data_IF_025831838256
#
_entry.id   IF_025831838256
#
_cell.length_a   1.000
_cell.length_b   1.000
_cell.length_c   1.000
_cell.angle_alpha   90.00
_cell.angle_beta   90.00
_cell.angle_gamma   90.00
#
_symmetry.space_group_name_H-M   'P 1'
#
loop_
_entity.id
_entity.type
_entity.pdbx_description
1 polymer ?
#
# COMPACT_ATOMS: atom_id res chain seq x y z
N UNK A 1 58.69 -2.16 -12.59
CA UNK A 1 59.93 -1.62 -13.15
C UNK A 1 61.20 -1.33 -11.97
N UNK A 2 60.79 -1.50 -10.36
CA UNK A 2 61.99 -1.33 -9.01
C UNK A 2 62.82 -2.59 -9.41
N UNK A 3 62.45 -3.65 -9.84
CA UNK A 3 63.37 -4.88 -9.76
C UNK A 3 64.67 -4.62 -11.01
N UNK A 4 64.00 -4.13 -11.88
CA UNK A 4 64.93 -4.44 -13.31
C UNK A 4 66.11 -3.01 -12.57
N UNK A 5 65.85 -2.20 -12.30
CA UNK A 5 66.25 -0.83 -11.95
C UNK A 5 67.60 -1.17 -10.86
N UNK A 6 66.99 -1.87 -9.61
CA UNK A 6 67.81 -2.32 -8.53
C UNK A 6 68.90 -3.40 -9.00
N UNK A 7 68.55 -4.11 -10.12
CA UNK A 7 69.65 -5.03 -10.21
C UNK A 7 70.40 -4.39 -11.18
N UNK A 8 70.49 -3.48 -12.18
CA UNK A 8 70.94 -2.97 -13.02
C UNK A 8 72.26 -1.84 -12.68
N UNK A 9 72.02 -1.72 -11.13
CA UNK A 9 72.77 -0.99 -10.60
C UNK A 9 73.92 -1.85 -9.79
N UNK A 10 73.99 -3.20 -9.74
CA UNK A 10 75.02 -4.07 -9.20
C UNK A 10 75.82 -4.81 -10.15
N UNK A 11 75.01 -4.90 -11.72
CA UNK A 11 75.34 -5.86 -12.51
C UNK A 11 76.75 -5.25 -13.09
N UNK A 12 77.11 -3.66 -13.19
CA UNK A 12 78.46 -3.37 -14.22
C UNK A 12 79.86 -3.48 -13.43
N UNK A 13 79.56 -4.19 -11.97
CA UNK A 13 80.88 -4.42 -10.99
C UNK A 13 81.11 -5.78 -11.50
N UNK A 14 80.34 -6.29 -11.99
CA UNK A 14 80.95 -7.83 -12.32
C UNK A 14 81.12 -7.64 -13.98
N UNK A 15 80.66 -6.68 -14.50
CA UNK A 15 81.32 -6.31 -16.21
C UNK A 15 80.34 -7.15 -17.01
N UNK A 16 78.72 -6.96 -16.14
CA UNK A 16 77.36 -7.63 -16.89
C UNK A 16 76.55 -6.51 -17.24
N UNK A 17 75.79 -6.64 -18.34
CA UNK A 17 75.18 -5.79 -19.22
C UNK A 17 73.46 -6.67 -18.69
N UNK A 18 72.83 -5.69 -18.27
CA UNK A 18 71.36 -6.16 -17.33
C UNK A 18 70.30 -5.93 -19.21
N UNK A 19 69.96 -6.63 -19.84
CA UNK A 19 69.14 -6.32 -20.71
C UNK A 19 67.62 -6.59 -20.44
N UNK A 20 66.92 -7.62 -19.68
CA UNK A 20 65.77 -7.95 -19.50
C UNK A 20 65.60 -8.90 -18.26
N UNK A 21 64.66 -8.74 -17.32
CA UNK A 21 64.12 -9.58 -16.21
C UNK A 21 63.09 -9.89 -16.15
N UNK A 22 62.90 -11.56 -16.71
CA UNK A 22 61.64 -12.03 -16.81
C UNK A 22 61.57 -13.01 -15.72
N UNK A 23 59.75 -13.18 -14.96
CA UNK A 23 59.69 -14.00 -14.38
C UNK A 23 59.27 -15.42 -14.99
N UNK A 24 60.34 -15.97 -14.29
CA UNK A 24 60.39 -17.81 -15.26
C UNK A 24 58.88 -18.49 -14.90
N UNK A 25 59.00 -18.66 -13.42
CA UNK A 25 57.79 -19.02 -12.57
C UNK A 25 57.62 -18.33 -11.07
N UNK A 26 56.37 -18.80 -10.93
CA UNK A 26 56.31 -18.57 -9.35
C UNK A 26 55.89 -19.95 -8.91
N UNK A 27 56.43 -20.21 -7.72
CA UNK A 27 56.11 -21.28 -7.21
C UNK A 27 55.47 -21.11 -5.76
N UNK A 28 54.20 -21.46 -5.87
CA UNK A 28 53.13 -21.34 -4.82
C UNK A 28 53.08 -22.25 -4.26
N UNK A 29 53.30 -22.11 -2.64
CA UNK A 29 53.24 -23.76 -1.71
C UNK A 29 51.57 -24.08 -1.53
N UNK A 30 51.66 -25.15 -1.81
CA UNK A 30 49.89 -25.67 -2.32
C UNK A 30 49.47 -25.40 -0.79
N UNK A 31 50.39 -25.32 0.33
CA UNK A 31 49.27 -25.03 1.53
C UNK A 31 48.63 -24.04 1.84
N UNK A 32 49.45 -22.33 1.09
CA UNK A 32 49.17 -21.00 1.05
C UNK A 32 48.26 -20.85 0.26
N UNK A 33 48.46 -21.45 -0.83
CA UNK A 33 47.02 -21.22 -1.92
C UNK A 33 45.53 -21.72 -1.17
N UNK A 34 45.65 -22.96 -0.90
CA UNK A 34 44.50 -23.48 -0.18
C UNK A 34 44.29 -22.30 0.97
N UNK A 35 44.84 -21.59 1.99
CA UNK A 35 44.43 -20.96 2.42
C UNK A 35 44.35 -19.27 2.33
N UNK A 36 44.73 -18.98 0.89
CA UNK A 36 44.03 -18.18 0.45
C UNK A 36 42.83 -18.12 -0.31
N UNK A 37 42.27 -19.19 -0.77
CA UNK A 37 41.40 -19.76 -1.54
C UNK A 37 39.90 -19.44 -0.56
N UNK A 38 40.80 -20.18 0.84
CA UNK A 38 39.55 -20.41 1.86
C UNK A 38 38.82 -19.21 2.19
N UNK A 39 40.42 -17.85 2.56
CA UNK A 39 40.01 -16.30 3.00
C UNK A 39 39.22 -15.89 1.82
N UNK A 40 39.58 -16.14 -0.08
CA UNK A 40 38.66 -15.36 -0.61
C UNK A 40 36.84 -16.17 -0.82
N UNK A 41 37.07 -17.01 -0.21
CA UNK A 41 35.71 -18.28 -0.77
C UNK A 41 34.83 -16.92 0.85
N UNK A 42 35.46 -16.72 1.92
CA UNK A 42 34.79 -16.34 3.05
C UNK A 42 34.51 -14.94 2.76
N UNK A 43 35.50 -14.34 2.14
CA UNK A 43 35.20 -12.69 2.09
C UNK A 43 34.03 -12.68 0.88
N UNK A 44 33.93 -13.51 -0.31
CA UNK A 44 32.87 -13.15 -0.97
C UNK A 44 31.59 -13.65 -0.46
N UNK A 45 31.89 -14.92 0.53
CA UNK A 45 30.14 -15.25 1.13
C UNK A 45 29.69 -14.09 2.20
N UNK A 46 31.04 -13.64 2.54
CA UNK A 46 30.36 -12.11 3.23
C UNK A 46 29.93 -11.30 2.88
N UNK A 47 30.30 -10.88 1.77
CA UNK A 47 29.79 -10.07 1.20
C UNK A 47 28.55 -9.94 0.36
N UNK A 48 28.16 -11.65 -0.20
CA UNK A 48 26.84 -11.75 -0.73
C UNK A 48 25.95 -12.04 0.30
N UNK A 49 26.21 -12.08 1.35
CA UNK A 49 25.57 -11.98 2.78
C UNK A 49 25.39 -10.59 3.21
N UNK A 50 25.68 -9.50 2.97
CA UNK A 50 25.88 -8.28 3.33
C UNK A 50 25.52 -7.56 1.96
N UNK A 51 25.25 -7.66 1.36
CA UNK A 51 24.28 -7.26 -0.06
C UNK A 51 22.84 -7.96 -0.01
N UNK A 52 22.46 -8.89 0.37
CA UNK A 52 21.57 -9.38 0.44
C UNK A 52 20.77 -8.78 1.72
N UNK A 53 21.40 -8.88 3.43
CA UNK A 53 20.68 -8.31 3.89
C UNK A 53 20.23 -6.83 3.68
N UNK A 54 21.51 -6.27 3.04
CA UNK A 54 20.88 -4.39 2.34
C UNK A 54 19.97 -4.65 1.55
N UNK A 55 19.42 -5.59 0.52
CA UNK A 55 18.24 -5.61 -0.27
C UNK A 55 16.95 -6.28 0.41
N UNK A 56 17.40 -6.82 1.05
CA UNK A 56 16.21 -7.35 2.10
C UNK A 56 15.84 -5.76 2.86
N UNK A 57 16.64 -5.13 3.74
CA UNK A 57 16.82 -3.68 4.38
C UNK A 57 15.03 -2.93 3.49
N UNK A 58 16.10 -2.67 1.94
CA UNK A 58 15.81 -1.88 1.58
C UNK A 58 14.20 -2.42 0.67
N UNK A 59 14.15 -3.64 0.93
CA UNK A 59 12.99 -3.87 0.30
C UNK A 59 11.80 -3.81 1.30
N UNK A 60 12.19 -3.89 2.75
CA UNK A 60 11.29 -3.29 3.70
C UNK A 60 10.93 -2.55 4.00
N UNK A 61 11.64 -1.18 3.82
CA UNK A 61 11.92 0.02 4.00
C UNK A 61 10.80 0.72 3.06
N UNK A 62 10.69 -0.18 1.90
CA UNK A 62 9.54 0.45 0.53
C UNK A 62 8.69 -0.14 0.63
N UNK A 63 8.01 -1.42 0.83
CA UNK A 63 6.92 -2.05 1.27
C UNK A 63 6.54 -1.66 2.42
N UNK A 64 7.39 -1.28 3.66
CA UNK A 64 6.92 -0.07 4.89
C UNK A 64 5.94 1.14 4.36
N UNK A 65 6.40 1.78 3.46
CA UNK A 65 6.31 2.78 3.02
C UNK A 65 5.25 3.15 2.09
N UNK A 66 5.07 2.42 1.67
CA UNK A 66 3.81 1.97 0.37
C UNK A 66 2.72 1.64 0.85
N UNK A 67 2.58 0.74 1.95
CA UNK A 67 1.93 0.22 2.78
C UNK A 67 1.18 1.66 3.63
N UNK A 68 1.48 2.19 4.02
CA UNK A 68 1.26 3.26 5.10
C UNK A 68 1.03 4.45 3.88
N UNK A 69 1.67 4.81 2.85
CA UNK A 69 0.93 5.92 1.47
C UNK A 69 -0.30 5.28 1.17
N UNK A 70 -0.67 4.16 1.20
CA UNK A 70 -1.93 3.12 0.94
C UNK A 70 -2.79 3.73 1.65
N UNK A 71 -2.42 3.10 2.93
CA UNK A 71 -3.53 3.73 4.07
C UNK A 71 -4.02 5.04 4.11
N UNK A 72 -2.86 5.54 3.91
CA UNK A 72 -2.97 7.35 4.08
C UNK A 72 -4.69 7.39 3.06
N UNK A 73 -3.69 7.51 1.76
CA UNK A 73 -4.53 7.63 0.48
C UNK A 73 -6.53 6.95 0.94
N UNK A 74 -6.45 5.88 1.24
CA UNK A 74 -7.70 4.82 1.83
C UNK A 74 -8.36 5.77 2.86
N UNK A 75 -7.73 6.17 3.69
CA UNK A 75 -8.45 6.74 4.89
C UNK A 75 -8.79 8.32 4.53
N UNK A 76 -7.96 8.60 3.71
CA UNK A 76 -8.36 10.13 3.37
C UNK A 76 -9.71 10.03 2.29
N UNK A 77 -9.41 9.28 1.49
CA UNK A 77 -10.45 8.61 0.47
C UNK A 77 -12.07 8.28 0.94
N UNK A 78 -12.11 7.41 2.44
CA UNK A 78 -13.02 7.07 3.20
C UNK A 78 -13.70 8.41 3.74
N UNK A 79 -13.13 9.29 4.31
CA UNK A 79 -13.37 10.35 4.97
C UNK A 79 -13.85 11.60 4.35
N UNK A 80 -13.21 11.59 2.84
CA UNK A 80 -14.29 12.78 2.22
C UNK A 80 -15.07 11.93 1.70
N UNK A 81 -15.59 11.07 1.31
CA UNK A 81 -16.44 10.38 0.91
C UNK A 81 -17.66 10.54 1.92
N UNK A 82 -17.56 9.72 3.37
CA UNK A 82 -18.32 10.13 4.37
C UNK A 82 -18.61 11.65 4.59
N UNK A 83 -17.96 12.76 4.55
CA UNK A 83 -18.46 13.83 4.50
C UNK A 83 -19.24 14.49 3.12
N UNK A 84 -18.63 13.42 2.29
CA UNK A 84 -20.08 14.23 1.37
C UNK A 84 -21.47 13.49 1.56
N UNK A 85 -21.57 12.08 1.72
CA UNK A 85 -23.03 11.64 2.58
C UNK A 85 -23.54 12.20 2.99
N UNK A 86 -22.56 12.53 4.45
CA UNK A 86 -23.41 12.94 5.43
C UNK A 86 -24.20 14.37 5.02
N UNK A 87 -22.82 15.53 4.18
CA UNK A 87 -23.85 16.81 3.76
C UNK A 87 -25.02 16.52 2.98
N UNK A 88 -25.31 15.47 2.13
CA UNK A 88 -25.59 14.91 1.07
C UNK A 88 -27.19 14.63 1.85
N UNK A 89 -27.41 14.13 2.86
CA UNK A 89 -28.04 13.29 4.35
C UNK A 89 -28.77 14.35 4.92
N UNK A 90 -28.21 15.31 5.15
CA UNK A 90 -28.14 16.53 6.05
C UNK A 90 -29.35 17.72 5.32
N UNK A 91 -28.82 17.65 4.06
CA UNK A 91 -29.54 18.68 2.64
C UNK A 91 -30.63 18.03 2.49
N UNK A 92 -30.76 16.64 1.82
CA UNK A 92 -31.72 16.01 1.81
C UNK A 92 -33.44 15.95 2.99
N UNK A 93 -32.88 15.54 4.07
CA UNK A 93 -33.24 15.39 5.29
C UNK A 93 -34.05 17.35 5.36
N UNK A 94 -33.10 18.33 5.39
CA UNK A 94 -33.63 19.93 5.14
C UNK A 94 -34.62 19.99 4.24
N UNK A 95 -34.68 19.83 3.22
CA UNK A 95 -35.38 19.58 2.00
C UNK A 95 -36.39 19.00 2.38
N UNK A 96 -36.13 17.61 2.67
CA UNK A 96 -37.91 16.69 3.31
C UNK A 96 -38.41 17.48 4.42
N UNK A 97 -37.87 18.18 4.97
CA UNK A 97 -38.32 18.72 6.80
C UNK A 97 -38.79 20.10 6.43
N UNK A 98 -38.23 21.09 5.15
CA UNK A 98 -38.65 22.42 4.65
C UNK A 98 -40.16 22.01 3.93
N UNK A 99 -39.90 20.83 3.14
CA UNK A 99 -41.40 20.50 2.16
C UNK A 99 -42.43 19.88 3.09
N UNK A 100 -42.30 19.27 3.98
CA UNK A 100 -42.94 18.42 5.33
C UNK A 100 -44.13 20.04 6.47
N UNK A 101 -42.91 20.51 6.49
CA UNK A 101 -43.65 22.14 7.50
C UNK A 101 -44.30 23.12 6.07
N UNK A 102 -43.67 23.22 5.12
CA UNK A 102 -45.42 23.62 4.33
C UNK A 102 -46.77 23.73 4.70
N UNK A 103 -47.01 21.95 4.37
CA UNK A 103 -48.73 21.72 4.95
C UNK A 103 -48.88 20.34 5.51
N UNK A 104 -48.72 20.20 6.91
CA UNK A 104 -48.28 18.81 7.56
C UNK A 104 -49.53 18.19 7.34
N UNK A 105 -50.76 18.66 7.08
CA UNK A 105 -52.26 17.65 6.72
C UNK A 105 -51.51 17.32 5.38
N UNK A 106 -51.58 17.70 4.47
CA UNK A 106 -51.45 17.58 3.14
C UNK A 106 -50.46 16.63 2.73
N UNK A 107 -49.57 16.57 3.70
CA UNK A 107 -48.27 15.16 4.00
C UNK A 107 -48.70 14.25 4.39
N UNK A 108 -49.59 13.92 5.51
CA UNK A 108 -49.85 13.41 6.12
C UNK A 108 -51.34 12.27 5.15
N UNK A 109 -52.11 13.44 4.82
CA UNK A 109 -52.95 12.83 3.55
C UNK A 109 -52.24 12.01 2.37
N UNK A 110 -51.10 12.64 1.95
CA UNK A 110 -50.53 11.90 0.86
C UNK A 110 -49.73 10.47 1.35
N UNK A 111 -48.73 10.78 2.37
CA UNK A 111 -48.26 9.41 2.70
C UNK A 111 -49.33 8.21 3.16
N UNK A 112 -50.32 8.75 3.43
CA UNK A 112 -51.65 7.42 4.42
C UNK A 112 -51.67 6.97 2.75
N UNK A 113 -51.75 7.77 1.62
CA UNK A 113 -52.28 6.89 0.33
C UNK A 113 -51.21 6.35 -0.28
N UNK A 114 -49.89 6.38 0.00
CA UNK A 114 -48.95 5.85 -1.06
C UNK A 114 -48.56 4.45 0.34
N UNK A 115 -48.64 4.62 1.64
CA UNK A 115 -49.37 3.30 2.17
C UNK A 115 -49.98 2.66 1.48
N UNK A 116 -51.19 3.06 1.41
CA UNK A 116 -52.46 2.29 1.05
C UNK A 116 -52.08 2.00 -0.18
N UNK A 117 -51.37 1.89 -1.05
CA UNK A 117 -50.94 1.83 -2.21
C UNK A 117 -49.84 0.72 -2.36
N UNK A 118 -48.75 0.68 -1.25
CA UNK A 118 -47.92 -0.35 -1.24
C UNK A 118 -48.59 -1.27 -0.21
N UNK A 119 -49.41 -1.15 0.87
CA UNK A 119 -49.40 -2.11 1.53
C UNK A 119 -50.85 -2.92 1.09
N UNK A 120 -51.74 -2.36 0.11
CA UNK A 120 -52.73 -3.33 -0.29
C UNK A 120 -52.13 -3.67 -1.72
N UNK A 121 -52.26 -5.18 -1.44
CA UNK A 121 -52.14 -5.84 -2.99
C UNK A 121 -53.21 -6.72 -3.15
N UNK A 122 -53.64 -7.27 -4.18
CA UNK A 122 -55.19 -8.05 -4.39
C UNK A 122 -55.47 -9.16 -3.77
N UNK A 123 -54.44 -9.73 -3.16
CA UNK A 123 -55.06 -10.74 -2.36
C UNK A 123 -54.84 -10.30 -0.08
N UNK A 124 -54.75 -9.64 -0.10
CA UNK A 124 -54.47 -9.02 0.92
C UNK A 124 -55.69 -9.09 1.51
N UNK A 125 -56.18 -9.44 2.87
CA UNK A 125 -57.01 -9.40 3.57
C UNK A 125 -56.80 -8.46 4.83
N UNK A 126 -57.50 -7.00 4.48
CA UNK A 126 -57.01 -5.87 6.32
C UNK A 126 -57.82 -5.87 6.75
N UNK A 127 -58.12 -6.33 8.01
CA UNK A 127 -58.86 -6.15 9.11
C UNK A 127 -58.42 -4.87 9.69
N UNK A 128 -59.03 -3.91 9.60
CA UNK A 128 -59.33 -2.37 10.35
C UNK A 128 -60.26 -2.17 11.56
N UNK A 129 -59.58 -1.90 12.84
CA UNK A 129 -60.72 -1.72 13.80
C UNK A 129 -61.18 -0.08 13.79
N UNK A 130 -62.69 0.23 14.06
CA UNK A 130 -62.89 1.61 14.06
C UNK A 130 -62.37 2.63 14.68
N UNK A 131 -61.05 2.31 15.58
CA UNK A 131 -60.07 3.41 15.80
C UNK A 131 -58.98 3.62 15.46
N UNK A 132 -58.81 2.62 13.75
CA UNK A 132 -57.41 2.96 13.53
C UNK A 132 -57.47 4.39 12.55
N UNK A 133 -56.01 5.06 13.09
CA UNK A 133 -55.55 6.08 12.16
C UNK A 133 -55.66 5.93 10.57
N UNK A 134 -55.39 4.72 10.23
CA UNK A 134 -55.82 4.48 9.09
C UNK A 134 -57.46 4.47 8.13
N UNK A 135 -57.71 4.59 8.87
CA UNK A 135 -59.97 5.27 8.39
C UNK A 135 -59.81 6.52 8.38
N UNK A 136 -59.03 7.38 9.08
CA UNK A 136 -59.28 8.80 9.76
C UNK A 136 -59.85 10.06 8.40
N UNK A 137 -59.03 9.47 7.29
CA UNK A 137 -59.42 10.60 5.92
C UNK A 137 -60.52 9.38 4.87
N UNK A 138 -60.33 8.01 5.57
CA UNK A 138 -61.87 7.78 5.04
C UNK A 138 -63.50 7.93 5.58
N UNK A 139 -63.38 8.00 6.98
CA UNK A 139 -64.48 8.37 7.32
C UNK A 139 -65.24 10.04 7.22
N UNK A 140 -64.15 11.10 6.46
CA UNK A 140 -64.79 12.40 6.07
C UNK A 140 -65.00 12.29 5.11
N UNK A 141 -65.53 11.26 4.13
CA UNK A 141 -65.93 11.52 2.84
C UNK A 141 -67.15 11.39 3.24
N UNK A 142 -67.86 12.39 2.56
CA UNK A 142 -69.16 12.90 3.05
C UNK A 142 -69.72 13.59 1.54
#
# INVERSE_FOLDING_TARGET
RGIIEEASKIMPQYGIELIDVRIKRINYVSEVQRKVFERMISERKRAAEQYRSEGQGKRAEIEGQMEKELKEIRSGAYRVAKEIEGKSDAEAIKIYADAYNRDPEFYSFLKTLDTYKNTIDKDSTLILTTDSEYLTYLKNIQ
#
